data_IF_346739074237
#
_entry.id   IF_346739074237
#
_cell.length_a   1.000
_cell.length_b   1.000
_cell.length_c   1.000
_cell.angle_alpha   90.00
_cell.angle_beta   90.00
_cell.angle_gamma   90.00
#
_symmetry.space_group_name_H-M   'P 1'
#
loop_
_entity.id
_entity.type
_entity.pdbx_description
1 polymer ?
#
# COMPACT_ATOMS: atom_id res chain seq x y z
N UNK A 1 -30.20 50.18 -27.25
CA UNK A 1 -31.58 51.25 -26.82
C UNK A 1 -32.68 51.07 -28.39
N UNK A 2 -33.88 49.68 -28.39
CA UNK A 2 -34.89 49.75 -28.65
C UNK A 2 -36.16 49.56 -27.52
N UNK A 3 -36.75 50.75 -27.34
CA UNK A 3 -37.85 50.65 -26.82
C UNK A 3 -39.66 50.51 -27.66
N UNK A 4 -39.89 49.42 -27.08
CA UNK A 4 -41.67 48.40 -27.19
C UNK A 4 -42.23 47.83 -26.36
N UNK A 5 -42.86 49.81 -25.57
CA UNK A 5 -44.37 49.41 -24.61
C UNK A 5 -45.31 49.05 -25.49
N UNK A 6 -45.98 48.24 -25.30
CA UNK A 6 -47.40 48.19 -25.70
C UNK A 6 -48.75 47.22 -24.98
N UNK A 7 -49.52 47.95 -23.65
CA UNK A 7 -50.37 47.52 -22.62
C UNK A 7 -51.74 47.05 -23.63
N UNK A 8 -52.32 46.63 -23.08
CA UNK A 8 -53.95 46.26 -23.08
C UNK A 8 -54.38 45.13 -22.34
N UNK A 9 -55.00 45.68 -21.40
CA UNK A 9 -55.48 44.69 -20.29
C UNK A 9 -56.95 44.20 -20.91
N UNK A 10 -57.14 43.04 -20.17
CA UNK A 10 -58.81 42.40 -20.19
C UNK A 10 -58.81 41.26 -18.75
N UNK A 11 -59.94 42.36 -18.13
CA UNK A 11 -60.19 41.47 -16.99
C UNK A 11 -61.03 40.13 -17.31
N UNK A 12 -61.50 39.37 -16.44
CA UNK A 12 -61.97 38.13 -16.47
C UNK A 12 -61.74 37.05 -15.87
N UNK A 13 -62.70 37.34 -14.42
CA UNK A 13 -62.79 36.12 -13.21
C UNK A 13 -63.61 35.48 -13.99
N UNK A 14 -63.15 33.90 -13.79
CA UNK A 14 -64.14 32.33 -13.55
C UNK A 14 -63.62 31.80 -13.00
N UNK A 15 -64.33 31.38 -11.65
CA UNK A 15 -63.71 30.26 -10.81
C UNK A 15 -64.61 29.21 -11.65
N UNK A 16 -63.63 28.19 -11.64
CA UNK A 16 -64.18 26.59 -11.69
C UNK A 16 -63.19 25.79 -10.82
N UNK A 17 -63.74 24.98 -10.08
CA UNK A 17 -63.39 23.90 -9.16
C UNK A 17 -63.05 22.54 -10.31
N UNK A 18 -61.99 22.59 -10.21
CA UNK A 18 -61.64 20.42 -10.51
C UNK A 18 -60.39 20.18 -9.33
N UNK A 19 -60.97 19.83 -8.48
CA UNK A 19 -60.21 18.29 -8.08
C UNK A 19 -59.30 17.32 -9.25
N UNK A 20 -57.70 17.76 -9.27
CA UNK A 20 -56.89 16.36 -9.76
C UNK A 20 -55.68 16.61 -9.22
N UNK A 21 -55.61 15.80 -8.22
CA UNK A 21 -53.95 15.08 -7.53
C UNK A 21 -53.07 15.26 -8.46
N UNK A 22 -51.76 16.22 -8.17
CA UNK A 22 -51.10 16.12 -8.89
C UNK A 22 -49.82 15.96 -7.33
N UNK A 23 -48.89 14.94 -6.95
CA UNK A 23 -47.94 14.85 -6.21
C UNK A 23 -46.96 15.92 -6.39
N UNK A 24 -46.80 16.51 -5.31
CA UNK A 24 -45.63 17.34 -5.67
C UNK A 24 -44.81 17.10 -4.87
N UNK A 25 -43.96 15.88 -6.08
CA UNK A 25 -42.34 15.29 -5.68
C UNK A 25 -41.34 15.84 -4.51
N UNK A 26 -40.23 14.98 -3.91
CA UNK A 26 -39.51 16.21 -2.99
C UNK A 26 -38.83 16.45 -3.82
N UNK A 27 -38.44 17.63 -2.89
CA UNK A 27 -37.37 18.54 -3.84
C UNK A 27 -36.13 17.86 -3.98
N UNK A 28 -35.27 18.06 -4.99
CA UNK A 28 -34.44 17.34 -5.48
C UNK A 28 -33.00 17.83 -4.49
N UNK A 29 -32.84 16.54 -3.61
CA UNK A 29 -31.52 16.53 -3.11
C UNK A 29 -30.82 16.39 -4.34
N UNK A 30 -29.84 17.47 -4.52
CA UNK A 30 -28.29 17.14 -5.63
C UNK A 30 -28.19 15.60 -4.81
N UNK A 31 -27.54 14.61 -5.68
CA UNK A 31 -26.98 13.19 -5.45
C UNK A 31 -25.44 13.97 -4.71
N UNK A 32 -25.59 14.16 -3.63
CA UNK A 32 -24.01 13.82 -2.97
C UNK A 32 -23.42 12.34 -3.67
N UNK A 33 -22.30 13.08 -4.10
CA UNK A 33 -21.44 11.90 -4.96
C UNK A 33 -21.45 10.73 -4.12
N UNK A 34 -21.92 9.61 -4.21
CA UNK A 34 -22.11 8.58 -3.75
C UNK A 34 -20.19 8.31 -2.97
N UNK A 35 -21.02 7.56 -1.99
CA UNK A 35 -19.08 7.80 -1.08
C UNK A 35 -18.20 6.36 -1.96
N UNK A 36 -17.13 7.12 -2.43
CA UNK A 36 -16.47 6.24 -3.57
C UNK A 36 -16.62 5.00 -2.90
N UNK A 37 -17.02 4.13 -3.28
CA UNK A 37 -16.98 2.49 -3.34
C UNK A 37 -15.68 2.08 -2.94
N UNK A 38 -15.85 1.81 -0.94
CA UNK A 38 -14.41 1.72 -0.55
C UNK A 38 -12.97 1.21 -1.08
N UNK A 39 -12.44 2.36 -1.32
CA UNK A 39 -11.02 2.43 -2.16
C UNK A 39 -10.38 1.88 -1.02
N UNK A 40 -10.60 0.05 -0.30
CA UNK A 40 -9.44 -0.79 0.45
C UNK A 40 -9.35 -2.14 0.07
N UNK A 41 -9.76 -2.45 -1.12
CA UNK A 41 -9.26 -3.57 -1.67
C UNK A 41 -7.48 -3.49 -1.63
N UNK A 42 -7.25 -4.21 -0.78
CA UNK A 42 -5.82 -4.69 -0.19
C UNK A 42 -5.53 -4.52 -1.87
N UNK A 43 -3.69 -5.18 -1.48
CA UNK A 43 -3.12 -4.95 -2.65
C UNK A 43 -2.83 -6.61 -3.35
N UNK A 44 -2.79 -7.53 -2.12
CA UNK A 44 -2.33 -8.94 -2.83
C UNK A 44 -3.37 -9.51 -3.63
N UNK A 45 -3.54 -10.46 -4.48
CA UNK A 45 -4.50 -10.57 -5.55
C UNK A 45 -5.66 -9.77 -6.16
N UNK A 46 -5.36 -8.42 -6.02
CA UNK A 46 -6.06 -7.28 -7.09
C UNK A 46 -5.32 -6.89 -7.91
N UNK A 47 -5.97 -5.93 -9.37
CA UNK A 47 -5.25 -5.58 -10.24
C UNK A 47 -4.58 -4.44 -9.69
N UNK A 48 -3.49 -3.95 -10.66
CA UNK A 48 -2.26 -2.80 -10.22
C UNK A 48 -2.50 -1.98 -9.73
N UNK A 49 -4.10 -1.26 -10.47
CA UNK A 49 -5.00 -0.09 -10.85
C UNK A 49 -5.86 -0.08 -9.28
N UNK A 50 -6.27 -0.80 -9.13
CA UNK A 50 -6.63 -0.54 -7.74
C UNK A 50 -6.30 -0.81 -6.39
N UNK A 51 -4.97 -2.02 -6.37
CA UNK A 51 -3.79 -1.91 -5.18
C UNK A 51 -3.38 -0.17 -5.35
N UNK A 52 -3.02 0.29 -6.69
CA UNK A 52 -2.34 2.11 -6.35
C UNK A 52 -3.28 2.44 -5.72
N UNK A 53 -4.70 2.91 -6.50
CA UNK A 53 -5.63 3.84 -5.88
C UNK A 53 -5.96 3.34 -4.50
N UNK A 54 -5.93 2.39 -3.80
CA UNK A 54 -5.64 2.01 -2.38
C UNK A 54 -4.76 2.32 -1.49
N UNK A 55 -3.89 2.14 -1.73
CA UNK A 55 -2.49 2.52 -1.56
C UNK A 55 -2.49 4.25 -1.64
N UNK A 56 -2.51 5.15 -2.89
CA UNK A 56 -2.76 6.11 -2.58
C UNK A 56 -3.88 7.06 -1.59
N UNK A 57 -4.90 6.37 -1.19
CA UNK A 57 -5.76 6.70 -0.04
C UNK A 57 -5.05 6.53 1.55
N UNK A 58 -4.39 5.84 1.48
CA UNK A 58 -3.30 6.02 2.77
C UNK A 58 -2.27 6.17 2.92
N UNK A 59 -1.25 6.48 1.78
CA UNK A 59 0.17 7.04 1.84
C UNK A 59 -0.05 7.75 0.98
N UNK A 60 1.56 8.24 0.31
CA UNK A 60 1.89 9.51 -0.34
C UNK A 60 2.86 8.76 -1.34
N UNK A 61 2.90 9.36 -2.58
CA UNK A 61 4.39 8.58 -3.37
C UNK A 61 4.21 9.32 -4.52
N UNK A 62 5.58 9.88 -5.52
CA UNK A 62 5.63 10.12 -6.46
C UNK A 62 4.93 9.52 -7.46
N UNK A 63 4.00 10.27 -8.06
CA UNK A 63 3.21 9.77 -9.46
C UNK A 63 3.54 10.08 -10.70
N UNK A 64 5.53 10.36 -10.90
CA UNK A 64 5.85 10.69 -11.86
C UNK A 64 7.03 9.31 -12.14
N UNK A 65 7.23 8.83 -10.33
CA UNK A 65 8.29 7.80 -10.18
C UNK A 65 7.24 6.80 -10.30
N UNK A 66 5.83 6.57 -10.39
CA UNK A 66 5.06 5.18 -10.20
C UNK A 66 4.86 5.10 -11.89
N UNK A 67 4.22 6.08 -12.71
CA UNK A 67 4.10 6.03 -14.11
C UNK A 67 5.20 5.69 -14.99
N UNK A 68 6.84 5.91 -14.24
CA UNK A 68 8.05 5.40 -14.91
C UNK A 68 8.37 4.19 -14.55
N UNK A 69 7.65 3.69 -13.77
CA UNK A 69 7.74 2.08 -13.25
C UNK A 69 6.75 1.17 -13.60
N UNK A 70 5.49 1.30 -13.46
CA UNK A 70 4.59 1.07 -14.34
C UNK A 70 5.29 0.74 -15.61
N UNK A 71 5.51 1.99 -16.55
CA UNK A 71 5.72 1.71 -17.87
C UNK A 71 6.91 0.57 -18.03
N UNK A 72 7.94 0.37 -17.49
CA UNK A 72 9.06 -0.65 -16.93
C UNK A 72 8.59 -1.85 -16.90
N UNK A 73 7.27 -2.14 -16.71
CA UNK A 73 7.06 -3.37 -15.97
C UNK A 73 6.78 -4.50 -17.47
N UNK A 74 6.84 -3.94 -18.60
CA UNK A 74 6.32 -4.87 -19.37
C UNK A 74 7.88 -4.93 -20.54
N UNK A 75 9.20 -4.23 -20.49
CA UNK A 75 9.86 -4.44 -20.75
C UNK A 75 10.79 -5.92 -20.80
N UNK A 76 11.11 -6.05 -22.16
CA UNK A 76 11.58 -7.40 -22.45
C UNK A 76 13.07 -7.18 -22.98
N UNK A 77 14.00 -8.90 -22.61
CA UNK A 77 15.20 -7.97 -22.72
C UNK A 77 15.45 -8.45 -24.62
N UNK A 78 16.47 -8.71 -24.54
CA UNK A 78 17.18 -9.14 -26.48
C UNK A 78 16.36 -10.41 -26.91
N UNK A 79 15.95 -11.14 -25.66
CA UNK A 79 15.25 -12.64 -25.88
C UNK A 79 14.32 -13.07 -25.95
N UNK A 80 13.51 -11.53 -25.98
CA UNK A 80 11.23 -11.25 -25.24
C UNK A 80 11.02 -11.91 -24.27
N UNK A 81 12.33 -11.75 -23.27
CA UNK A 81 11.95 -12.49 -21.97
C UNK A 81 11.34 -10.87 -21.26
N UNK A 82 10.62 -10.91 -20.36
CA UNK A 82 9.99 -9.79 -19.54
C UNK A 82 11.30 -9.61 -18.44
N UNK A 83 11.78 -8.65 -18.51
CA UNK A 83 13.22 -7.97 -17.50
C UNK A 83 12.73 -7.96 -16.17
N UNK A 84 11.64 -7.20 -15.73
CA UNK A 84 11.45 -7.31 -14.21
C UNK A 84 9.53 -6.87 -14.62
N UNK A 85 8.95 -7.63 -13.77
CA UNK A 85 7.66 -7.39 -13.25
C UNK A 85 7.31 -6.71 -11.66
N UNK A 86 8.37 -6.63 -11.53
CA UNK A 86 8.57 -6.25 -10.06
C UNK A 86 8.20 -4.30 -10.40
N UNK A 87 7.06 -3.83 -9.35
CA UNK A 87 7.00 -1.92 -9.64
C UNK A 87 7.54 -1.77 -8.66
N UNK A 88 8.47 -0.89 -8.03
CA UNK A 88 8.66 -0.24 -6.91
C UNK A 88 8.77 1.25 -6.74
N UNK A 89 7.57 1.81 -5.68
CA UNK A 89 7.43 2.66 -5.23
C UNK A 89 8.37 3.11 -4.18
N UNK A 90 8.17 4.34 -3.75
CA UNK A 90 8.92 5.08 -2.27
C UNK A 90 7.48 5.90 -1.83
N UNK A 91 7.31 5.60 -0.48
CA UNK A 91 5.93 5.79 -0.11
C UNK A 91 5.97 6.34 1.07
N UNK A 92 5.19 7.41 1.70
CA UNK A 92 5.23 7.63 2.92
C UNK A 92 4.35 7.63 3.80
N UNK A 93 3.89 7.45 4.95
CA UNK A 93 2.90 7.28 6.12
C UNK A 93 2.36 8.96 6.53
N UNK A 94 1.59 9.31 6.20
CA UNK A 94 1.07 10.52 6.92
C UNK A 94 1.60 10.80 8.16
N UNK A 95 1.83 11.87 8.37
CA UNK A 95 2.78 12.22 10.19
C UNK A 95 4.04 11.52 10.31
N UNK A 96 4.62 10.60 8.95
CA UNK A 96 6.12 10.57 9.67
C UNK A 96 7.09 10.85 8.63
N UNK A 97 7.96 11.04 8.70
CA UNK A 97 9.08 11.92 7.78
C UNK A 97 9.67 10.28 7.02
N UNK A 98 10.26 9.34 7.48
CA UNK A 98 10.43 8.31 6.74
C UNK A 98 9.34 7.92 5.97
N UNK A 99 9.93 7.57 4.95
CA UNK A 99 9.60 6.64 3.79
C UNK A 99 9.78 5.06 3.50
N UNK A 100 9.26 4.18 2.93
CA UNK A 100 9.28 3.13 2.71
C UNK A 100 9.28 2.87 1.27
N UNK A 101 10.27 1.51 1.19
CA UNK A 101 9.91 1.24 0.03
C UNK A 101 8.60 0.09 -0.39
N UNK A 102 8.25 0.18 -1.48
CA UNK A 102 6.90 -1.15 -1.76
C UNK A 102 7.18 -1.50 -3.34
N UNK A 103 7.36 -2.84 -2.67
CA UNK A 103 7.72 -3.71 -4.13
C UNK A 103 6.20 -4.45 -4.53
N UNK A 104 5.89 -4.19 -5.42
CA UNK A 104 4.70 -5.10 -6.09
C UNK A 104 4.86 -5.77 -7.23
N UNK A 105 4.97 -6.92 -6.62
CA UNK A 105 5.13 -8.15 -8.06
C UNK A 105 3.89 -8.52 -8.49
N UNK A 106 4.29 -8.67 -9.71
CA UNK A 106 2.80 -8.87 -10.59
C UNK A 106 2.94 -10.53 -11.09
N UNK A 107 1.74 -11.10 -11.03
CA UNK A 107 1.67 -12.63 -11.44
C UNK A 107 1.63 -12.82 -12.88
N UNK A 108 2.67 -14.09 -13.01
CA UNK A 108 3.01 -14.54 -14.51
C UNK A 108 1.81 -15.57 -14.90
N UNK A 109 1.57 -15.72 -16.57
CA UNK A 109 2.37 -14.90 -17.18
C UNK A 109 1.79 -13.43 -17.34
N UNK A 110 2.61 -12.65 -18.18
CA UNK A 110 2.06 -11.51 -18.76
C UNK A 110 0.71 -11.55 -19.67
N UNK A 111 -0.33 -10.95 -19.79
CA UNK A 111 0.15 -9.12 -19.57
C UNK A 111 -1.03 -9.50 -18.18
N UNK A 112 -1.36 -10.69 -17.16
CA UNK A 112 -1.48 -10.56 -15.69
C UNK A 112 -1.51 -8.86 -15.07
N UNK A 113 -2.33 -8.20 -14.52
CA UNK A 113 -1.33 -7.02 -13.85
C UNK A 113 -2.18 -7.25 -12.56
N UNK A 114 -1.96 -8.58 -12.39
CA UNK A 114 -2.80 -9.12 -10.98
C UNK A 114 -1.64 -8.59 -9.85
N UNK A 115 -1.41 -8.25 -8.42
CA UNK A 115 -0.36 -8.26 -7.78
C UNK A 115 -0.46 -9.64 -7.33
N UNK A 116 0.96 -10.47 -7.70
CA UNK A 116 0.68 -11.71 -6.26
C UNK A 116 1.30 -11.80 -5.41
N UNK A 117 2.37 -10.95 -4.89
CA UNK A 117 3.09 -10.37 -3.91
C UNK A 117 3.45 -9.16 -3.53
N UNK A 118 3.60 -8.51 -2.31
CA UNK A 118 3.81 -7.46 -1.89
C UNK A 118 5.14 -7.29 -1.19
N UNK A 119 5.94 -6.88 -1.33
CA UNK A 119 6.82 -6.47 -0.08
C UNK A 119 7.34 -4.82 0.41
N UNK A 120 7.45 -4.22 1.64
CA UNK A 120 8.05 -3.13 2.12
C UNK A 120 8.56 -3.48 3.10
N UNK A 121 9.54 -2.51 2.83
CA UNK A 121 10.23 -1.32 3.63
C UNK A 121 10.46 -1.15 4.90
N UNK A 122 10.60 -1.70 6.53
CA UNK A 122 10.57 -1.29 7.42
C UNK A 122 12.03 -0.02 8.05
N UNK A 123 10.94 1.24 8.43
CA UNK A 123 12.01 2.14 8.83
C UNK A 123 13.07 1.69 10.07
N UNK A 124 12.44 0.99 10.60
CA UNK A 124 12.93 0.09 11.85
C UNK A 124 12.50 -0.76 12.03
N UNK A 125 13.55 -1.64 12.68
CA UNK A 125 13.23 -3.68 13.13
C UNK A 125 12.56 -3.91 14.21
N UNK A 126 11.27 -4.46 13.87
CA UNK A 126 10.70 -4.98 14.63
C UNK A 126 10.92 -5.89 16.08
N UNK A 127 11.92 -6.70 15.66
CA UNK A 127 13.11 -7.36 16.28
C UNK A 127 12.96 -6.75 17.73
N UNK A 128 13.69 -6.23 17.80
CA UNK A 128 13.79 -5.55 18.90
C UNK A 128 12.92 -4.18 19.79
N UNK A 129 11.55 -4.00 18.70
CA UNK A 129 10.51 -3.44 19.58
C UNK A 129 10.05 -4.29 21.01
N UNK A 130 9.63 -4.07 21.98
CA UNK A 130 9.09 -4.60 23.23
C UNK A 130 7.92 -3.57 23.51
N UNK A 131 7.48 -2.52 23.34
CA UNK A 131 6.48 -1.99 23.68
C UNK A 131 5.38 -1.42 22.13
N UNK A 132 4.64 -1.26 22.54
CA UNK A 132 3.65 -0.35 21.39
C UNK A 132 4.41 0.97 20.85
N UNK A 133 4.66 1.99 21.65
CA UNK A 133 5.43 3.06 20.59
C UNK A 133 6.74 2.40 20.53
N UNK A 134 7.48 1.48 20.51
CA UNK A 134 8.63 1.10 19.65
C UNK A 134 8.19 0.49 18.47
N UNK A 135 6.96 -0.41 18.42
CA UNK A 135 6.60 -0.94 17.32
C UNK A 135 5.65 0.16 16.48
N UNK A 136 5.33 1.45 17.13
CA UNK A 136 4.81 2.64 16.60
C UNK A 136 5.75 3.19 15.43
N UNK A 137 7.01 2.86 15.92
CA UNK A 137 7.97 3.63 15.52
C UNK A 137 8.42 3.04 13.70
N UNK A 138 8.29 1.37 13.94
CA UNK A 138 8.39 0.65 13.00
C UNK A 138 7.71 0.83 11.56
N UNK A 139 6.63 1.26 11.59
CA UNK A 139 5.44 1.82 10.44
C UNK A 139 4.68 0.43 10.64
N UNK A 140 5.32 -0.79 11.10
CA UNK A 140 4.64 -2.14 10.68
C UNK A 140 3.09 -1.98 10.40
N UNK A 141 2.18 -1.45 11.51
CA UNK A 141 1.00 -1.20 11.21
C UNK A 141 0.52 -0.38 10.72
N UNK A 142 0.60 0.50 9.67
CA UNK A 142 0.16 1.25 8.90
C UNK A 142 0.45 1.38 7.47
N UNK A 143 1.49 0.62 7.51
CA UNK A 143 1.95 -0.18 6.27
C UNK A 143 0.83 -1.57 6.33
N UNK A 144 0.77 -2.63 7.16
CA UNK A 144 0.04 -3.90 6.99
C UNK A 144 -1.41 -3.03 6.95
N UNK A 145 -1.73 -2.37 7.30
CA UNK A 145 -2.76 -1.80 7.06
C UNK A 145 -4.41 -1.24 5.50
N UNK A 146 -2.47 -0.42 4.91
CA UNK A 146 -2.85 -0.08 3.72
C UNK A 146 -2.63 -1.44 2.52
N UNK A 147 -2.03 -2.27 3.00
CA UNK A 147 -1.75 -3.63 2.38
C UNK A 147 -2.51 -4.51 1.55
N UNK A 148 -2.97 -4.84 3.25
CA UNK A 148 -3.74 -6.14 3.59
C UNK A 148 -5.75 -5.34 3.34
N UNK A 149 -5.73 -4.02 3.45
CA UNK A 149 -7.13 -3.22 3.17
C UNK A 149 -7.97 -3.97 3.60
N UNK A 150 -9.05 -3.91 3.24
CA UNK A 150 -10.29 -4.57 3.57
C UNK A 150 -10.40 -6.70 3.39
N UNK A 151 -9.47 -7.26 3.45
CA UNK A 151 -9.05 -8.68 3.62
C UNK A 151 -8.76 -9.02 5.06
N UNK A 152 -8.38 -7.84 5.78
CA UNK A 152 -8.63 -7.66 7.63
C UNK A 152 -9.26 -6.64 8.40
N UNK A 153 -10.49 -6.32 7.77
CA UNK A 153 -11.50 -5.30 7.89
C UNK A 153 -11.13 -5.02 9.48
N UNK A 154 -11.10 -5.86 10.30
CA UNK A 154 -10.61 -5.39 12.11
C UNK A 154 -9.13 -5.69 12.09
N UNK A 155 -8.26 -5.47 11.05
CA UNK A 155 -6.82 -5.02 11.91
C UNK A 155 -6.51 -4.92 12.71
N UNK A 156 -6.93 -4.61 14.08
CA UNK A 156 -6.22 -3.85 15.07
C UNK A 156 -5.10 -4.06 15.37
N UNK A 157 -4.29 -3.14 16.30
CA UNK A 157 -3.14 -2.54 15.84
C UNK A 157 -1.77 -3.30 17.10
N UNK A 158 -2.53 -3.67 18.06
CA UNK A 158 -2.06 -4.33 19.75
C UNK A 158 -1.98 -5.87 18.34
N UNK A 159 -3.45 -6.28 18.10
CA UNK A 159 -3.24 -8.04 17.65
C UNK A 159 -2.10 -8.54 16.79
N UNK A 160 -1.76 -6.94 15.62
CA UNK A 160 -0.63 -7.46 14.47
C UNK A 160 0.54 -7.05 15.61
N UNK A 161 0.80 -6.77 16.55
CA UNK A 161 2.23 -6.57 17.02
C UNK A 161 2.05 -8.09 17.94
N UNK A 162 0.87 -8.08 18.66
CA UNK A 162 1.06 -9.29 19.04
C UNK A 162 1.50 -11.05 18.13
N UNK A 163 0.72 -10.86 17.10
CA UNK A 163 0.84 -11.73 16.11
C UNK A 163 2.91 -11.79 15.61
N UNK A 164 3.34 -10.59 15.66
CA UNK A 164 4.87 -10.23 15.52
C UNK A 164 5.65 -10.79 16.57
N UNK A 165 5.10 -10.73 17.58
CA UNK A 165 5.67 -10.79 18.68
C UNK A 165 5.83 -12.67 18.97
N UNK A 166 4.54 -13.52 19.06
CA UNK A 166 4.38 -14.35 19.47
C UNK A 166 4.33 -15.63 18.11
N UNK A 167 4.10 -14.86 16.90
CA UNK A 167 4.64 -16.23 15.78
C UNK A 167 5.12 -15.40 14.73
N UNK A 168 5.80 -14.60 15.01
CA UNK A 168 7.01 -13.95 13.74
C UNK A 168 8.13 -14.65 14.46
N UNK A 169 8.77 -13.70 15.25
CA UNK A 169 10.13 -13.64 16.34
C UNK A 169 10.41 -14.86 16.61
N UNK A 170 9.59 -15.90 17.03
CA UNK A 170 10.15 -17.32 17.73
C UNK A 170 10.87 -17.92 16.18
N UNK A 171 10.32 -17.88 15.10
CA UNK A 171 10.49 -18.36 13.64
C UNK A 171 11.62 -17.63 13.00
N UNK A 172 12.09 -16.95 13.93
CA UNK A 172 13.51 -16.14 13.11
C UNK A 172 14.64 -17.04 13.04
N UNK A 173 14.92 -17.19 12.06
CA UNK A 173 16.22 -18.12 11.20
C UNK A 173 16.96 -17.03 11.28
N UNK A 174 18.52 -17.32 11.99
CA UNK A 174 19.40 -15.94 11.44
C UNK A 174 20.36 -16.68 10.61
N UNK A 175 21.22 -16.56 10.16
CA UNK A 175 22.04 -16.82 8.99
C UNK A 175 23.37 -16.00 8.63
N UNK A 176 24.43 -16.42 9.08
CA UNK A 176 25.68 -15.34 9.30
C UNK A 176 26.33 -15.64 7.55
N UNK A 177 26.94 -15.17 6.72
CA UNK A 177 27.60 -15.12 5.73
C UNK A 177 28.63 -14.69 5.48
N UNK A 178 29.87 -15.00 5.07
CA UNK A 178 31.21 -13.90 4.56
C UNK A 178 30.41 -14.00 2.85
N UNK A 179 30.70 -12.87 2.59
CA UNK A 179 30.87 -12.49 1.05
C UNK A 179 32.62 -12.13 0.96
N UNK A 180 32.96 -12.68 0.50
CA UNK A 180 34.45 -12.51 0.10
C UNK A 180 34.10 -11.96 -1.11
N UNK A 181 34.25 -11.00 -1.68
CA UNK A 181 34.50 -9.84 -2.93
C UNK A 181 35.65 -9.19 -2.83
N UNK A 182 36.69 -9.91 -3.31
CA UNK A 182 37.87 -9.34 -4.00
C UNK A 182 38.80 -9.33 -1.84
N UNK A 183 39.07 -7.63 -1.98
CA UNK A 183 40.46 -7.41 -0.70
C UNK A 183 39.46 -6.72 0.07
N UNK A 184 38.32 -6.61 -0.08
CA UNK A 184 37.04 -6.62 1.22
C UNK A 184 36.73 -7.46 1.68
N UNK A 185 36.70 -7.46 2.70
CA UNK A 185 35.80 -8.63 3.47
C UNK A 185 34.16 -8.09 3.99
N UNK A 186 33.14 -8.19 3.17
CA UNK A 186 31.83 -7.98 3.68
C UNK A 186 31.04 -9.28 4.51
N UNK A 187 31.02 -8.99 5.49
CA UNK A 187 30.13 -9.87 5.84
C UNK A 187 28.52 -9.65 6.32
N UNK A 188 27.75 -10.55 6.26
CA UNK A 188 26.27 -10.60 5.97
C UNK A 188 25.63 -11.13 7.03
N UNK A 189 24.34 -10.45 7.51
CA UNK A 189 23.55 -11.16 8.06
C UNK A 189 22.48 -11.23 7.23
N UNK A 190 21.67 -12.66 7.49
CA UNK A 190 19.97 -12.51 7.28
C UNK A 190 19.26 -13.17 8.23
N UNK A 191 18.11 -12.33 8.80
CA UNK A 191 17.37 -13.09 9.40
C UNK A 191 16.08 -13.17 8.88
N UNK A 192 15.11 -14.46 8.89
CA UNK A 192 14.39 -14.49 7.90
C UNK A 192 12.77 -15.20 8.99
N UNK A 193 12.12 -15.13 8.58
CA UNK A 193 10.77 -15.93 9.09
C UNK A 193 9.50 -16.10 8.00
N UNK A 194 9.10 -17.18 7.33
CA UNK A 194 8.59 -17.71 5.95
C UNK A 194 7.19 -18.13 6.28
N UNK A 195 6.36 -17.54 5.51
CA UNK A 195 4.91 -18.34 5.20
C UNK A 195 4.55 -18.80 6.27
N UNK A 196 3.93 -17.42 7.34
CA UNK A 196 3.34 -17.36 8.51
C UNK A 196 1.44 -16.70 7.87
N UNK A 197 0.75 -17.75 8.07
CA UNK A 197 -0.53 -17.10 7.75
C UNK A 197 -1.21 -16.35 8.51
N UNK A 198 -1.58 -15.40 7.98
CA UNK A 198 -1.78 -13.72 8.77
C UNK A 198 -3.02 -13.09 8.20
N UNK A 199 -4.31 -12.85 8.26
CA UNK A 199 -5.64 -12.57 7.43
C UNK A 199 -6.20 -12.63 6.39
N UNK A 200 -5.90 -14.23 6.48
CA UNK A 200 -6.03 -15.23 4.69
C UNK A 200 -5.02 -14.71 4.21
N UNK A 201 -3.62 -14.62 3.85
CA UNK A 201 -2.71 -13.88 3.19
C UNK A 201 -1.40 -14.47 4.31
N UNK A 202 -0.20 -15.15 3.15
CA UNK A 202 1.01 -15.76 3.39
C UNK A 202 2.38 -14.16 4.06
N UNK A 203 2.32 -14.21 5.26
CA UNK A 203 3.37 -13.09 5.63
C UNK A 203 4.79 -14.01 5.68
N UNK A 204 5.72 -12.62 5.21
CA UNK A 204 6.98 -13.34 5.20
C UNK A 204 7.77 -12.47 6.17
N UNK A 205 8.72 -11.99 6.51
CA UNK A 205 9.97 -11.02 7.39
C UNK A 205 11.24 -11.61 6.99
N UNK A 206 11.83 -10.31 6.33
CA UNK A 206 13.23 -10.85 6.18
C UNK A 206 14.19 -9.18 6.54
N UNK A 207 15.04 -9.63 7.24
CA UNK A 207 16.02 -8.88 7.61
C UNK A 207 17.27 -8.99 6.83
N UNK A 208 18.11 -7.71 6.34
CA UNK A 208 19.67 -8.23 5.70
C UNK A 208 20.43 -7.09 6.57
N UNK A 209 21.47 -7.76 7.45
CA UNK A 209 22.42 -6.68 7.91
C UNK A 209 23.49 -6.99 6.74
N UNK A 210 24.54 -5.78 6.32
CA UNK A 210 25.68 -5.70 5.43
C UNK A 210 26.68 -4.93 6.36
N UNK A 211 28.02 -4.76 6.67
CA UNK A 211 28.98 -4.85 7.28
C UNK A 211 30.31 -5.30 6.76
N UNK A 212 31.62 -4.23 6.82
CA UNK A 212 32.73 -4.56 6.39
C UNK A 212 33.62 -4.69 7.40
N UNK A 213 34.16 -6.14 7.60
CA UNK A 213 34.76 -6.40 8.05
C UNK A 213 34.30 -8.09 8.57
N UNK A 214 35.22 -8.87 9.59
CA UNK A 214 35.18 -10.46 9.79
C UNK A 214 33.90 -10.64 10.66
N UNK A 215 32.99 -11.59 11.10
CA UNK A 215 31.87 -12.53 11.39
C UNK A 215 31.93 -11.67 12.90
N UNK A 216 33.41 -12.15 13.82
CA UNK A 216 33.27 -12.01 14.79
C UNK A 216 33.89 -10.62 15.18
N UNK A 217 33.69 -9.47 14.19
CA UNK A 217 34.66 -8.28 14.44
C UNK A 217 32.95 -7.62 14.74
N UNK A 218 33.36 -7.61 16.60
CA UNK A 218 31.47 -6.39 17.01
C UNK A 218 31.82 -5.14 16.49
N UNK A 219 32.79 -4.41 15.51
CA UNK A 219 32.50 -3.34 15.27
C UNK A 219 32.16 -3.23 13.90
N UNK A 220 30.53 -3.07 14.01
CA UNK A 220 29.79 -3.49 12.51
C UNK A 220 30.03 -1.91 11.80
N UNK A 221 31.30 -1.28 11.42
CA UNK A 221 31.19 -0.53 10.47
C UNK A 221 31.01 0.07 9.30
N UNK A 222 29.70 0.95 9.21
CA UNK A 222 29.20 0.95 7.39
C UNK A 222 27.60 -0.16 7.79
N UNK A 223 27.33 -0.07 8.86
CA UNK A 223 26.17 -1.33 8.82
C UNK A 223 25.21 -0.90 8.38
N UNK A 224 24.85 -1.75 7.19
CA UNK A 224 23.28 -1.06 6.32
C UNK A 224 22.27 -2.59 6.44
N UNK A 225 21.13 -1.99 6.82
CA UNK A 225 20.27 -2.57 7.43
C UNK A 225 18.78 -2.33 6.81
N UNK A 226 18.16 -3.22 5.71
CA UNK A 226 17.32 -3.70 5.11
C UNK A 226 16.43 -4.28 6.25
N UNK A 227 14.84 -4.04 5.85
CA UNK A 227 13.89 -4.78 6.72
C UNK A 227 12.68 -5.02 5.89
N UNK A 228 12.44 -5.99 5.56
CA UNK A 228 11.29 -6.31 4.76
C UNK A 228 10.09 -6.84 5.35
N UNK A 229 9.10 -6.99 5.06
CA UNK A 229 7.57 -7.43 5.54
C UNK A 229 7.26 -7.59 3.90
N UNK A 230 6.41 -9.01 3.75
CA UNK A 230 5.91 -9.59 2.82
C UNK A 230 4.60 -10.39 2.53
N UNK A 231 3.62 -10.27 1.81
CA UNK A 231 2.25 -10.69 1.97
C UNK A 231 2.05 -11.14 0.36
N UNK A 232 1.75 -12.32 0.17
CA UNK A 232 1.27 -13.11 -0.57
C UNK A 232 -0.22 -14.05 -0.35
#
# INVERSE_FOLDING_TARGET
MRIGNWRAAAAGTAACLSLACLSFGPSGRAAQPAPAPEARAGCVGTALGACIVSLGAALSFDPNLLASQVARRNETDVNGRPISRTISLYAKVPGHLDGSEILLHLAAPAPNDTIARVAASLPADPIFARSEEEYDRTLLFPLMKALLGNRCLELDRIALYRFFENSVKPRIVSEKKLAKQGLFKRSQEFAHADKLAYCGASFSYTRTAQWNGDLNDDTQRGLKRTIWFELE
#
